data_IF_429632166330
#
_entry.id   IF_429632166330
#
_cell.length_a   1.000
_cell.length_b   1.000
_cell.length_c   1.000
_cell.angle_alpha   90.00
_cell.angle_beta   90.00
_cell.angle_gamma   90.00
#
_symmetry.space_group_name_H-M   'P 1'
#
loop_
_entity.id
_entity.type
_entity.pdbx_description
1 polymer ?
#
# COMPACT_ATOMS: atom_id res chain seq x y z
N UNK A 1 17.58 -9.54 14.75
CA UNK A 1 17.78 -8.96 13.87
C UNK A 1 17.97 -7.37 13.72
N UNK A 2 17.14 -7.00 14.13
CA UNK A 2 16.97 -5.22 14.31
C UNK A 2 18.32 -4.46 14.81
N UNK A 3 19.01 -5.08 16.02
CA UNK A 3 20.18 -4.56 16.74
C UNK A 3 21.12 -4.64 16.09
N UNK A 4 21.00 -6.13 14.95
CA UNK A 4 22.82 -6.22 14.39
C UNK A 4 22.45 -4.94 13.01
N UNK A 5 21.11 -4.56 12.33
CA UNK A 5 21.07 -3.39 11.55
C UNK A 5 21.44 -2.59 12.17
N UNK A 6 20.89 -1.91 13.03
CA UNK A 6 21.52 -0.63 14.03
C UNK A 6 22.79 -0.47 14.40
N UNK A 7 23.76 -1.91 14.62
CA UNK A 7 24.61 -1.81 15.13
C UNK A 7 25.90 -1.53 13.96
N UNK A 8 25.18 -2.21 12.62
CA UNK A 8 26.04 -1.49 11.12
C UNK A 8 25.16 -0.01 10.97
N UNK A 9 24.25 0.56 11.62
CA UNK A 9 24.28 2.23 10.91
C UNK A 9 23.08 2.17 10.03
N UNK A 10 22.49 1.05 9.53
CA UNK A 10 21.48 1.12 8.87
C UNK A 10 20.17 1.64 9.17
N UNK A 11 19.47 1.75 8.20
CA UNK A 11 18.09 2.60 8.20
C UNK A 11 17.36 2.80 7.18
N UNK A 12 15.91 3.25 7.46
CA UNK A 12 14.93 3.43 5.93
C UNK A 12 16.25 4.73 5.11
N UNK A 13 16.24 4.22 4.06
CA UNK A 13 16.33 5.02 3.34
C UNK A 13 18.46 5.33 2.47
N UNK A 14 18.78 4.37 3.67
CA UNK A 14 20.16 4.41 3.26
C UNK A 14 20.74 3.66 2.16
N UNK A 15 21.23 3.97 1.00
CA UNK A 15 21.77 3.66 0.20
C UNK A 15 21.99 4.44 -0.94
N UNK A 16 21.58 3.62 -2.42
CA UNK A 16 21.60 5.21 -3.55
C UNK A 16 20.50 4.91 -4.41
N UNK A 17 20.56 5.74 -5.85
CA UNK A 17 19.31 5.16 -6.82
C UNK A 17 18.52 3.92 -7.00
N UNK A 18 19.49 2.85 -6.53
CA UNK A 18 19.41 1.38 -7.27
C UNK A 18 19.10 0.29 -6.17
N UNK A 19 19.86 0.83 -4.99
CA UNK A 19 19.82 -0.26 -3.86
C UNK A 19 19.40 0.33 -2.33
N UNK A 20 18.52 0.47 -2.17
CA UNK A 20 18.47 0.95 -0.60
C UNK A 20 18.05 -0.18 0.25
N UNK A 21 18.07 0.68 1.69
CA UNK A 21 17.74 -0.32 2.66
C UNK A 21 16.16 0.80 2.89
N UNK A 22 15.01 -0.61 2.84
CA UNK A 22 13.58 0.37 3.43
C UNK A 22 12.90 0.13 4.34
N UNK A 23 11.64 -0.48 4.93
CA UNK A 23 11.09 -0.35 5.62
C UNK A 23 11.51 -1.51 6.79
N UNK A 24 11.53 -1.71 8.11
CA UNK A 24 10.94 -3.20 9.03
C UNK A 24 9.61 -3.42 8.52
N UNK A 25 9.75 -4.88 7.86
CA UNK A 25 8.37 -5.63 7.83
C UNK A 25 7.72 -6.61 9.30
N UNK A 26 6.59 -5.77 9.49
CA UNK A 26 6.21 -7.28 10.46
C UNK A 26 4.58 -7.56 9.64
N UNK A 27 3.62 -8.70 9.99
CA UNK A 27 2.98 -8.87 9.90
C UNK A 27 1.79 -9.17 11.07
N UNK A 28 0.35 -8.52 10.79
CA UNK A 28 -0.32 -8.12 11.96
C UNK A 28 -1.44 -9.67 11.50
N UNK A 29 -1.87 -10.67 10.95
CA UNK A 29 -2.91 -11.21 10.30
C UNK A 29 -2.01 -11.72 9.24
N UNK A 30 -3.02 -13.27 9.28
CA UNK A 30 -2.89 -14.22 7.78
C UNK A 30 -3.67 -13.51 6.34
N UNK A 31 -4.33 -14.15 5.92
CA UNK A 31 -5.02 -13.99 4.26
C UNK A 31 -6.34 -14.44 4.45
N UNK A 32 -7.00 -13.51 3.69
CA UNK A 32 -8.79 -14.03 3.51
C UNK A 32 -8.83 -15.25 2.53
N UNK A 33 -8.35 -16.04 1.95
CA UNK A 33 -8.34 -17.12 0.91
C UNK A 33 -8.26 -18.02 1.79
N UNK A 34 -7.20 -18.35 3.11
CA UNK A 34 -7.43 -19.26 4.23
C UNK A 34 -7.89 -19.16 5.07
N UNK A 35 -8.52 -17.80 5.56
CA UNK A 35 -9.73 -17.59 6.22
C UNK A 35 -8.78 -17.37 7.56
N UNK A 36 -7.77 -16.68 7.83
CA UNK A 36 -6.75 -16.04 8.79
C UNK A 36 -6.73 -14.90 8.55
N UNK A 37 -6.94 -13.60 7.96
CA UNK A 37 -6.71 -12.75 8.44
C UNK A 37 -8.20 -11.86 9.01
N UNK A 38 -7.15 -11.22 10.32
CA UNK A 38 -8.27 -11.47 11.40
C UNK A 38 -9.21 -9.94 11.42
N UNK A 39 -10.15 -10.76 11.70
CA UNK A 39 -11.30 -9.95 11.81
C UNK A 39 -12.34 -9.42 13.32
N UNK A 40 -12.96 -8.41 13.26
CA UNK A 40 -13.79 -8.15 14.44
C UNK A 40 -15.09 -8.83 14.32
N UNK A 41 -15.85 -9.57 13.50
CA UNK A 41 -16.52 -10.33 13.53
C UNK A 41 -16.18 -11.07 12.70
N UNK A 42 -17.00 -12.96 13.26
CA UNK A 42 -17.00 -14.20 12.79
C UNK A 42 -16.79 -14.17 11.28
N UNK A 43 -15.67 -15.18 10.58
CA UNK A 43 -16.05 -15.09 8.92
C UNK A 43 -18.04 -15.41 8.90
N UNK A 44 -18.42 -15.10 7.57
CA UNK A 44 -19.35 -15.63 7.01
C UNK A 44 -19.41 -17.50 7.07
N UNK A 45 -20.77 -17.43 7.80
CA UNK A 45 -20.98 -19.55 8.23
C UNK A 45 -19.78 -19.91 8.95
N UNK A 46 -18.65 -19.47 9.49
CA UNK A 46 -18.03 -20.15 10.76
C UNK A 46 -17.75 -19.28 11.95
N UNK A 47 -19.21 -19.34 12.37
CA UNK A 47 -19.03 -18.34 14.36
C UNK A 47 -18.06 -18.49 14.77
N UNK A 48 -17.28 -19.03 14.59
CA UNK A 48 -16.05 -19.44 15.97
C UNK A 48 -14.99 -18.73 15.16
N UNK A 49 -15.02 -18.62 13.83
CA UNK A 49 -13.42 -17.91 13.49
C UNK A 49 -13.46 -16.42 12.84
N UNK A 50 -12.97 -15.94 13.61
CA UNK A 50 -11.69 -14.59 13.59
C UNK A 50 -10.84 -14.29 13.26
N UNK A 51 -10.19 -15.51 12.34
CA UNK A 51 -8.89 -15.54 11.91
C UNK A 51 -7.75 -15.67 12.84
N UNK A 52 -6.34 -15.26 12.36
CA UNK A 52 -5.04 -14.92 13.16
C UNK A 52 -4.84 -13.46 13.52
N UNK A 53 -5.02 -13.30 14.93
CA UNK A 53 -3.92 -11.74 14.92
C UNK A 53 -2.73 -12.01 15.43
N UNK A 54 -2.03 -12.08 14.66
CA UNK A 54 -0.14 -12.35 14.51
C UNK A 54 0.43 -11.24 15.95
N UNK A 55 0.16 -9.94 15.61
CA UNK A 55 0.74 -8.68 16.55
C UNK A 55 -0.24 -8.15 17.19
N UNK A 56 -0.41 -8.07 18.49
CA UNK A 56 -0.77 -6.77 19.31
C UNK A 56 -0.74 -5.74 19.10
N UNK A 57 -1.66 -4.46 19.56
CA UNK A 57 -1.07 -3.30 19.57
C UNK A 57 0.06 -2.88 20.69
N UNK A 58 -0.27 -3.33 21.98
CA UNK A 58 1.56 -3.15 22.46
C UNK A 58 2.41 -3.38 21.99
N UNK A 59 2.39 -4.85 21.54
CA UNK A 59 3.51 -5.86 21.17
C UNK A 59 4.22 -4.51 19.47
N UNK A 60 3.37 -4.33 18.97
CA UNK A 60 3.71 -3.34 17.37
C UNK A 60 4.23 -2.23 18.05
N UNK A 61 3.68 -1.48 19.26
CA UNK A 61 3.74 -0.20 19.04
C UNK A 61 5.50 -0.46 19.85
N UNK A 62 5.66 -1.11 20.79
CA UNK A 62 7.43 -1.75 21.34
C UNK A 62 8.24 -1.81 20.54
N UNK A 63 7.75 -2.54 19.47
CA UNK A 63 8.74 -2.99 18.36
C UNK A 63 8.67 -1.54 17.10
N UNK A 64 8.27 -1.03 16.88
CA UNK A 64 7.87 0.35 16.60
C UNK A 64 8.61 1.44 16.70
N UNK A 65 8.45 1.75 18.23
CA UNK A 65 9.12 2.43 18.91
C UNK A 65 10.65 2.31 18.77
N UNK A 66 11.16 1.17 19.07
CA UNK A 66 12.58 0.49 18.91
C UNK A 66 13.00 0.87 17.46
N UNK A 67 12.34 0.70 16.31
CA UNK A 67 12.23 0.90 15.00
C UNK A 67 12.52 2.39 14.65
N UNK A 68 11.60 3.07 15.33
CA UNK A 68 11.56 4.95 14.98
C UNK A 68 13.23 5.46 15.82
N UNK A 69 13.19 4.95 17.24
CA UNK A 69 14.53 5.38 17.72
C UNK A 69 15.57 5.19 16.92
N UNK A 70 15.64 3.95 15.81
CA UNK A 70 17.08 4.30 14.92
C UNK A 70 16.48 4.46 13.34
N UNK A 71 16.09 5.27 13.22
CA UNK A 71 15.70 5.34 11.96
C UNK A 71 14.87 4.51 11.00
N UNK A 72 14.02 3.55 11.45
CA UNK A 72 13.51 2.58 10.45
C UNK A 72 12.22 3.10 10.61
N UNK A 73 11.69 3.29 9.27
CA UNK A 73 10.04 3.24 9.04
C UNK A 73 9.18 1.63 8.81
N UNK A 74 8.15 1.81 8.94
CA UNK A 74 7.52 0.44 9.28
C UNK A 74 6.84 0.07 8.08
N UNK A 75 6.53 -1.25 7.71
CA UNK A 75 5.68 -1.81 6.78
C UNK A 75 4.96 -3.14 7.20
N UNK A 76 3.63 -2.85 7.69
CA UNK A 76 3.02 -3.46 8.48
C UNK A 76 1.94 -4.78 7.09
N UNK A 77 2.28 -5.76 7.22
CA UNK A 77 0.93 -6.55 6.52
C UNK A 77 -0.23 -6.51 7.27
N UNK A 78 -1.75 -6.25 6.87
CA UNK A 78 -2.75 -6.47 7.53
C UNK A 78 -3.47 -6.43 6.57
N UNK A 79 -4.71 -6.83 6.76
CA UNK A 79 -5.55 -7.58 5.33
C UNK A 79 -6.69 -7.18 6.53
N UNK A 80 -7.28 -7.97 7.59
CA UNK A 80 -8.51 -8.40 8.11
C UNK A 80 -9.10 -6.70 8.95
N UNK A 81 -10.01 -6.62 8.99
CA UNK A 81 -10.60 -5.43 9.81
C UNK A 81 -10.12 -4.97 11.19
N UNK A 82 -9.65 -6.32 12.10
CA UNK A 82 -9.27 -6.29 13.03
C UNK A 82 -8.12 -6.36 13.33
N UNK A 83 -7.13 -6.64 12.19
CA UNK A 83 -6.22 -6.45 12.25
C UNK A 83 -5.39 -4.72 12.22
N UNK A 84 -6.32 -4.35 10.94
CA UNK A 84 -5.86 -3.33 10.45
C UNK A 84 -6.39 -1.87 12.00
N UNK A 85 -7.27 -2.27 12.16
CA UNK A 85 -8.02 -1.61 13.48
C UNK A 85 -6.39 -1.35 15.10
N UNK A 86 -5.71 -2.62 15.25
CA UNK A 86 -4.81 -2.31 15.86
C UNK A 86 -3.46 -2.07 16.08
N UNK A 87 -3.24 -2.09 14.06
CA UNK A 87 -2.16 -1.47 13.98
C UNK A 87 -2.48 -0.53 13.67
N UNK A 88 -3.30 0.21 13.46
CA UNK A 88 -3.99 1.92 13.26
C UNK A 88 -3.74 2.58 14.85
N UNK A 89 -4.20 1.63 15.96
CA UNK A 89 -4.27 2.06 17.22
C UNK A 89 -2.74 1.96 17.67
N UNK A 90 -1.52 1.12 17.00
CA UNK A 90 -0.20 0.92 17.19
C UNK A 90 0.41 2.01 16.66
N UNK A 91 -0.31 2.71 15.36
CA UNK A 91 0.40 3.38 14.74
C UNK A 91 0.05 5.20 15.59
N UNK A 92 -1.06 5.21 16.08
CA UNK A 92 -1.58 6.83 16.87
C UNK A 92 -0.69 6.91 18.23
N UNK A 93 -0.26 5.48 18.94
CA UNK A 93 0.55 5.93 19.44
C UNK A 93 1.40 6.25 19.57
N UNK A 94 2.44 5.47 18.09
CA UNK A 94 3.64 5.95 17.71
C UNK A 94 4.07 6.82 17.40
N UNK A 95 2.53 7.59 16.28
CA UNK A 95 3.06 9.22 16.07
C UNK A 95 3.04 10.02 17.38
N UNK A 96 2.09 9.57 18.59
CA UNK A 96 2.75 10.20 20.10
C UNK A 96 4.09 10.36 20.60
N UNK A 97 4.62 9.18 20.21
CA UNK A 97 5.81 8.98 20.40
C UNK A 97 7.09 9.70 19.85
N UNK A 98 6.78 9.63 18.75
CA UNK A 98 7.39 10.12 17.23
C UNK A 98 7.54 11.75 18.02
N UNK A 99 6.24 12.49 17.86
CA UNK A 99 6.43 13.78 18.64
C UNK A 99 7.10 14.54 19.34
N UNK A 100 6.62 13.56 21.01
CA UNK A 100 7.58 13.91 21.82
C UNK A 100 9.16 13.66 22.13
N UNK A 101 9.88 12.73 21.16
CA UNK A 101 11.05 12.81 20.72
C UNK A 101 11.78 13.62 20.02
N UNK A 102 10.85 14.33 19.12
CA UNK A 102 10.84 15.62 18.03
C UNK A 102 11.04 16.96 19.20
N UNK A 103 10.40 16.91 20.49
CA UNK A 103 10.72 18.07 21.02
C UNK A 103 11.75 18.10 22.52
N UNK A 104 11.91 17.08 22.06
CA UNK A 104 13.14 16.84 23.73
C UNK A 104 14.66 16.76 22.83
N UNK A 105 15.09 16.39 21.50
CA UNK A 105 15.99 16.46 21.16
C UNK A 105 16.80 18.39 20.67
N UNK A 106 16.04 18.91 20.98
CA UNK A 106 16.38 20.45 21.02
C UNK A 106 17.20 20.69 19.52
N UNK A 107 16.98 19.75 18.77
CA UNK A 107 18.08 20.26 17.37
C UNK A 107 16.96 20.88 16.05
N UNK A 108 17.13 22.00 15.63
CA UNK A 108 16.39 22.28 14.48
C UNK A 108 15.84 20.94 13.68
N UNK A 109 14.73 21.49 13.15
CA UNK A 109 14.26 20.69 12.05
C UNK A 109 15.17 20.81 10.83
N UNK A 110 15.85 19.48 10.74
CA UNK A 110 16.86 18.85 9.36
C UNK A 110 15.89 18.48 8.79
N UNK A 111 16.82 18.39 7.43
CA UNK A 111 15.69 17.27 6.68
C UNK A 111 15.94 16.13 6.77
N UNK A 112 16.84 15.90 7.46
CA UNK A 112 16.88 14.42 8.14
C UNK A 112 15.97 14.04 9.43
N UNK A 113 14.81 14.85 9.71
CA UNK A 113 13.98 14.47 10.72
C UNK A 113 12.64 14.77 9.96
N UNK A 114 12.24 14.78 8.83
CA UNK A 114 10.59 14.07 7.74
C UNK A 114 10.24 13.31 9.51
N UNK A 115 8.73 13.01 9.44
CA UNK A 115 8.36 12.00 10.19
C UNK A 115 8.61 10.54 9.07
N UNK A 116 8.84 9.57 9.82
CA UNK A 116 9.49 8.23 9.16
C UNK A 116 8.22 7.79 8.19
N UNK A 117 7.87 7.58 7.50
CA UNK A 117 7.11 6.88 5.93
C UNK A 117 6.33 5.27 6.50
N UNK A 118 5.49 5.40 7.56
CA UNK A 118 5.17 3.86 7.78
C UNK A 118 3.53 3.88 6.84
N UNK A 119 3.93 2.68 6.94
CA UNK A 119 2.57 2.10 5.90
C UNK A 119 1.98 0.62 6.19
N UNK A 120 1.25 0.76 5.89
CA UNK A 120 0.24 -0.59 5.79
C UNK A 120 0.23 -0.89 4.83
N UNK A 121 0.46 -2.55 4.32
CA UNK A 121 0.30 -3.00 3.45
C UNK A 121 -1.01 -4.09 2.98
N UNK A 122 -1.73 -4.00 2.35
CA UNK A 122 -2.76 -4.29 1.65
C UNK A 122 -4.09 -3.65 2.13
N UNK A 123 -4.46 -3.48 3.63
CA UNK A 123 -5.35 -2.64 3.74
C UNK A 123 -6.55 -3.41 3.69
N UNK A 124 -7.16 -4.72 3.15
CA UNK A 124 -7.57 -5.13 2.50
C UNK A 124 -8.98 -4.85 2.58
N UNK A 125 -9.48 -5.12 4.18
CA UNK A 125 -10.90 -4.45 4.17
C UNK A 125 -10.19 -3.63 5.63
N UNK A 126 -11.07 -2.49 6.32
CA UNK A 126 -11.31 -1.40 6.93
C UNK A 126 -12.36 -1.47 7.82
N UNK A 127 -12.45 -1.47 9.15
CA UNK A 127 -13.80 -1.25 9.43
C UNK A 127 -14.42 0.44 8.97
N UNK A 128 -15.49 0.73 8.71
CA UNK A 128 -16.01 2.21 8.89
C UNK A 128 -15.24 3.27 9.55
N UNK A 129 -15.47 2.97 10.90
CA UNK A 129 -14.78 3.93 11.57
C UNK A 129 -13.14 4.14 11.52
N UNK A 130 -12.46 3.25 10.95
CA UNK A 130 -11.21 3.77 10.80
C UNK A 130 -10.76 3.91 9.39
N UNK A 131 -11.56 3.95 7.93
CA UNK A 131 -11.26 4.89 6.93
C UNK A 131 -10.64 6.13 6.78
N UNK A 132 -11.51 7.33 8.08
CA UNK A 132 -10.13 8.04 7.44
C UNK A 132 -8.94 8.32 8.37
N UNK A 133 -8.29 7.21 9.48
CA UNK A 133 -7.44 7.17 10.18
C UNK A 133 -5.85 6.77 9.51
N UNK A 134 -5.76 6.37 8.57
CA UNK A 134 -4.14 6.40 7.59
C UNK A 134 -4.51 7.38 7.06
N UNK A 135 -5.35 8.45 6.77
CA UNK A 135 -4.98 9.80 6.80
C UNK A 135 -4.11 10.93 8.22
N UNK A 136 -5.05 10.46 8.88
CA UNK A 136 -4.96 11.32 10.02
C UNK A 136 -3.67 11.09 10.56
N UNK A 137 -3.18 10.13 10.52
CA UNK A 137 -2.26 9.41 10.88
C UNK A 137 -0.88 9.75 9.99
N UNK A 138 -1.14 10.30 8.85
CA UNK A 138 0.14 9.86 7.77
C UNK A 138 0.82 8.63 7.27
N UNK A 139 0.01 7.97 7.60
CA UNK A 139 0.34 6.44 7.03
C UNK A 139 -0.35 6.01 5.55
N UNK A 140 0.88 5.52 5.57
CA UNK A 140 0.54 5.18 3.98
C UNK A 140 -0.39 4.08 3.44
N UNK A 141 -1.47 3.62 2.98
CA UNK A 141 -2.37 2.77 2.00
C UNK A 141 -1.37 2.33 1.34
N UNK A 142 -0.50 1.00 1.17
CA UNK A 142 -0.15 0.35 0.22
C UNK A 142 -0.82 -0.84 -0.29
N UNK A 143 -1.54 -0.75 -1.12
CA UNK A 143 -2.44 -2.01 -1.98
C UNK A 143 -2.61 -2.30 -2.59
N UNK A 144 -2.88 -3.53 -3.55
CA UNK A 144 -2.43 -4.30 -4.74
C UNK A 144 -4.12 -4.05 -5.41
N UNK A 145 -4.53 -3.24 -6.27
CA UNK A 145 -5.46 -3.42 -7.54
C UNK A 145 -5.72 -4.84 -8.05
N UNK A 146 -4.75 -5.89 -8.22
CA UNK A 146 -4.94 -6.76 -8.80
C UNK A 146 -5.80 -7.99 -7.81
N UNK A 147 -5.40 -8.17 -7.05
CA UNK A 147 -6.02 -8.82 -5.81
C UNK A 147 -6.97 -8.47 -5.54
N UNK A 148 -8.17 -7.20 -5.64
CA UNK A 148 -9.12 -7.11 -5.41
C UNK A 148 -10.00 -7.92 -6.53
N UNK A 149 -10.22 -7.82 -7.77
CA UNK A 149 -10.68 -8.66 -8.95
C UNK A 149 -10.19 -10.24 -8.45
N UNK A 150 -9.32 -11.26 -8.14
CA UNK A 150 -8.98 -11.92 -7.67
C UNK A 150 -9.74 -12.46 -6.70
N UNK A 151 -10.11 -11.74 -5.55
CA UNK A 151 -10.24 -12.15 -4.34
C UNK A 151 -12.30 -11.97 -4.32
N UNK A 152 -12.41 -10.36 -5.12
CA UNK A 152 -13.88 -10.59 -4.73
C UNK A 152 -15.08 -11.71 -4.72
N UNK A 153 -14.92 -12.98 -5.34
CA UNK A 153 -16.34 -13.73 -5.08
C UNK A 153 -15.97 -14.02 -3.65
N UNK A 154 -14.31 -14.72 -2.93
CA UNK A 154 -14.08 -15.14 -2.19
C UNK A 154 -14.55 -13.72 -0.63
N UNK A 155 -14.21 -12.64 -0.90
CA UNK A 155 -14.79 -11.59 -0.35
C UNK A 155 -16.12 -11.45 -0.02
N UNK A 156 -17.30 -11.85 -1.19
CA UNK A 156 -18.75 -11.06 -0.83
C UNK A 156 -18.95 -12.96 -0.01
N UNK A 157 -18.28 -13.42 -0.65
CA UNK A 157 -18.78 -15.33 0.44
C UNK A 157 -18.27 -15.28 1.70
N UNK A 158 -17.20 -15.31 2.22
CA UNK A 158 -16.56 -14.96 3.11
C UNK A 158 -16.92 -14.05 4.25
N UNK A 159 -16.92 -13.01 3.80
CA UNK A 159 -16.57 -11.39 4.28
C UNK A 159 -18.41 -10.86 4.33
N UNK A 160 -19.09 -11.60 3.30
CA UNK A 160 -20.61 -10.43 3.26
C UNK A 160 -20.43 -9.48 2.79
N UNK A 161 -21.44 -8.93 4.20
CA UNK A 161 -21.86 -7.22 3.21
C UNK A 161 -20.52 -6.50 3.96
N UNK A 162 -20.06 -7.32 4.59
CA UNK A 162 -19.00 -5.81 5.28
C UNK A 162 -17.72 -6.25 3.85
N UNK A 163 -17.71 -6.47 2.81
CA UNK A 163 -17.02 -6.96 1.77
C UNK A 163 -17.13 -5.38 1.11
N UNK A 164 -17.73 -4.70 1.23
CA UNK A 164 -18.00 -3.14 0.63
C UNK A 164 -17.64 -2.54 1.49
N UNK A 165 -16.54 -2.37 2.02
CA UNK A 165 -15.36 -1.67 3.16
C UNK A 165 -13.87 -2.39 2.38
N UNK A 166 -13.55 -3.16 1.21
CA UNK A 166 -12.86 -4.34 0.96
C UNK A 166 -12.36 -3.29 -0.28
N UNK A 167 -10.59 -3.21 -0.21
CA UNK A 167 -9.88 -2.62 -1.42
C UNK A 167 -10.75 -1.03 -1.59
N UNK A 168 -11.16 -0.37 -0.64
CA UNK A 168 -11.56 0.98 -0.41
C UNK A 168 -10.51 1.98 -0.99
N UNK A 169 -10.13 1.87 -2.28
CA UNK A 169 -8.94 2.87 -2.53
C UNK A 169 -9.36 4.46 -3.13
N UNK A 170 -10.87 4.73 -3.33
CA UNK A 170 -11.09 6.21 -3.38
C UNK A 170 -11.86 6.57 -2.42
N UNK A 171 -12.01 5.48 -1.19
CA UNK A 171 -12.40 6.26 0.21
C UNK A 171 -11.05 6.54 0.56
N UNK A 172 -10.16 5.82 0.79
CA UNK A 172 -8.67 6.02 1.16
C UNK A 172 -8.29 7.80 0.46
N UNK A 173 -8.36 7.71 -0.55
CA UNK A 173 -8.00 9.07 -1.81
C UNK A 173 -9.42 10.48 -0.95
N UNK A 174 -10.39 10.30 -0.88
CA UNK A 174 -11.74 11.00 -0.02
C UNK A 174 -10.78 11.59 1.11
N UNK A 175 -10.86 10.45 1.96
CA UNK A 175 -10.34 10.97 3.38
C UNK A 175 -8.89 11.87 3.55
N UNK A 176 -7.79 11.72 1.94
CA UNK A 176 -6.71 11.83 1.69
C UNK A 176 -5.31 11.40 2.22
N UNK A 177 -5.67 9.91 2.34
CA UNK A 177 -4.64 9.39 2.07
C UNK A 177 -3.58 9.17 0.88
N UNK A 178 -2.47 8.80 1.47
CA UNK A 178 -1.56 8.68 0.63
C UNK A 178 -1.47 7.27 0.32
N UNK A 179 -2.56 6.91 -1.17
CA UNK A 179 -2.31 5.36 -1.45
C UNK A 179 -1.48 5.14 -2.94
N UNK A 180 -0.46 4.18 -2.43
CA UNK A 180 0.45 3.87 -3.08
C UNK A 180 -0.27 2.22 -3.68
N UNK A 181 0.81 2.18 -4.96
CA UNK A 181 0.08 0.54 -5.73
C UNK A 181 1.16 -0.23 -5.69
N UNK A 182 0.84 -1.67 -5.84
CA UNK A 182 1.99 -2.68 -6.08
C UNK A 182 1.07 -4.17 -6.42
N UNK A 183 2.13 -4.93 -6.41
CA UNK A 183 1.27 -6.17 -7.23
C UNK A 183 1.77 -7.25 -6.42
N UNK A 184 2.23 -7.11 -5.47
CA UNK A 184 2.97 -8.40 -4.46
C UNK A 184 3.09 -9.12 -5.31
N UNK A 185 4.04 -9.61 -6.73
CA UNK A 185 4.48 -10.71 -6.93
C UNK A 185 5.96 -11.12 -6.07
N UNK A 186 5.63 -12.80 -6.32
CA UNK A 186 4.75 -13.99 -7.04
C UNK A 186 3.24 -14.01 -6.90
N UNK A 187 2.59 -13.45 -5.76
CA UNK A 187 1.50 -13.61 -5.33
C UNK A 187 0.50 -13.72 -6.46
N UNK A 188 0.25 -12.55 -6.66
CA UNK A 188 -0.16 -11.94 -8.16
C UNK A 188 0.40 -11.63 -9.39
N UNK A 189 0.04 -11.38 -10.20
CA UNK A 189 0.96 -11.09 -11.75
C UNK A 189 1.69 -9.65 -11.39
N UNK A 190 2.84 -8.99 -11.88
CA UNK A 190 3.50 -7.99 -12.01
C UNK A 190 3.33 -7.00 -12.72
N UNK A 191 2.17 -7.65 -13.71
CA UNK A 191 1.74 -6.65 -14.90
C UNK A 191 1.04 -5.32 -14.60
N UNK A 192 1.73 -4.37 -14.75
CA UNK A 192 1.14 -2.78 -13.74
C UNK A 192 -0.25 -2.57 -14.66
N UNK A 193 0.04 -2.50 -16.01
CA UNK A 193 -1.39 -2.57 -16.89
C UNK A 193 -2.54 -3.51 -16.45
N UNK A 194 -2.39 -4.70 -15.77
CA UNK A 194 -3.54 -5.66 -15.34
C UNK A 194 -4.27 -4.89 -14.30
N UNK A 195 -2.80 -4.72 -13.77
CA UNK A 195 -3.37 -3.18 -11.89
C UNK A 195 -4.55 -2.25 -12.43
N UNK A 196 -3.80 -1.55 -13.33
CA UNK A 196 -4.58 -0.58 -14.04
C UNK A 196 -5.73 -0.22 -14.36
N UNK A 197 -5.93 -1.83 -15.24
CA UNK A 197 -7.40 -2.30 -15.39
C UNK A 197 -8.17 -2.58 -14.48
N UNK A 198 -7.69 -3.12 -13.04
CA UNK A 198 -8.35 -3.71 -11.64
C UNK A 198 -8.76 -2.50 -11.52
N UNK A 199 -7.66 -1.79 -11.04
CA UNK A 199 -8.16 -0.30 -10.47
C UNK A 199 -9.59 0.79 -10.74
N UNK A 200 -9.28 0.78 -12.38
CA UNK A 200 -10.18 1.39 -13.07
C UNK A 200 -11.30 0.68 -13.47
N UNK A 201 -11.39 -0.20 -13.24
CA UNK A 201 -12.71 -1.34 -14.37
C UNK A 201 -13.39 -2.05 -13.07
N UNK A 202 -13.33 -2.45 -11.63
CA UNK A 202 -12.80 -3.26 -10.73
C UNK A 202 -13.68 -4.97 -11.35
N UNK A 203 -12.66 -5.15 -12.71
CA UNK A 203 -13.23 -6.63 -13.64
C UNK A 203 -12.10 -6.87 -13.74
N UNK A 204 -12.34 -8.61 -13.92
CA UNK A 204 -11.40 -9.63 -14.47
C UNK A 204 -12.00 -9.42 -16.15
N UNK A 205 -10.24 -10.38 -16.49
CA UNK A 205 -10.24 -10.31 -18.31
C UNK A 205 -11.34 -10.78 -19.30
N UNK A 206 -12.48 -11.86 -18.18
CA UNK A 206 -13.48 -11.97 -18.92
C UNK A 206 -14.89 -11.26 -19.11
N UNK A 207 -14.37 -10.06 -18.16
CA UNK A 207 -15.28 -9.39 -18.04
C UNK A 207 -16.77 -9.38 -16.87
N UNK A 208 -16.14 -10.38 -16.11
CA UNK A 208 -16.66 -10.27 -14.52
C UNK A 208 -16.08 -9.54 -13.54
N UNK A 209 -17.21 -8.76 -12.80
CA UNK A 209 -18.38 -9.32 -12.67
C UNK A 209 -19.44 -8.11 -13.77
N UNK A 210 -20.59 -7.68 -13.80
CA UNK A 210 -21.12 -6.95 -14.09
C UNK A 210 -20.25 -5.20 -14.82
N UNK A 211 -21.16 -5.27 -15.89
CA UNK A 211 -20.19 -4.06 -16.34
C UNK A 211 -19.73 -2.67 -15.82
N UNK A 212 -20.65 -2.76 -14.20
CA UNK A 212 -20.20 -1.58 -13.53
C UNK A 212 -19.17 -1.99 -12.40
N UNK A 213 -18.67 -3.39 -12.71
CA UNK A 213 -17.68 -3.81 -11.54
C UNK A 213 -18.13 -4.02 -10.40
N UNK A 214 -17.33 -4.47 -9.31
CA UNK A 214 -17.35 -5.04 -8.40
C UNK A 214 -16.87 -3.61 -7.21
N UNK A 215 -18.60 -3.50 -6.61
CA UNK A 215 -18.52 -1.91 -5.81
C UNK A 215 -17.74 -0.93 -6.56
N UNK A 216 -18.35 -0.02 -7.40
CA UNK A 216 -18.07 0.70 -8.28
C UNK A 216 -17.56 1.88 -7.95
N UNK A 217 -18.46 2.25 -6.87
CA UNK A 217 -17.85 3.38 -6.15
C UNK A 217 -16.50 3.34 -5.88
N UNK A 218 -15.88 2.39 -5.77
CA UNK A 218 -14.19 2.18 -5.35
C UNK A 218 -13.44 2.43 -6.75
N UNK A 219 -13.96 2.89 -7.88
CA UNK A 219 -13.08 2.59 -8.72
C UNK A 219 -12.42 4.09 -8.95
N UNK A 220 -11.42 4.08 -9.36
CA UNK A 220 -10.04 5.01 -9.29
C UNK A 220 -10.40 5.66 -10.71
N UNK A 221 -9.92 7.29 -11.13
CA UNK A 221 -9.78 7.45 -12.64
C UNK A 221 -8.79 6.89 -13.20
N UNK A 222 -8.32 6.98 -14.27
CA UNK A 222 -6.59 6.57 -14.90
C UNK A 222 -5.57 7.47 -14.12
N UNK A 223 -5.91 8.63 -14.25
CA UNK A 223 -4.72 9.58 -13.39
C UNK A 223 -4.54 9.11 -11.92
N UNK A 224 -5.65 9.40 -11.36
CA UNK A 224 -5.62 8.60 -10.11
C UNK A 224 -4.64 7.58 -9.99
N UNK A 225 -4.97 6.26 -10.59
CA UNK A 225 -4.14 4.76 -10.37
C UNK A 225 -2.89 5.16 -10.73
N UNK A 226 -2.95 6.10 -12.07
CA UNK A 226 -1.48 6.29 -12.89
C UNK A 226 0.02 6.90 -11.53
N UNK A 227 -0.91 7.29 -10.84
CA UNK A 227 -0.40 8.63 -9.71
C UNK A 227 0.10 7.20 -8.29
N UNK A 228 -0.85 6.68 -7.97
CA UNK A 228 -0.77 5.43 -7.15
C UNK A 228 0.24 4.29 -7.79
N UNK A 229 0.19 4.36 -9.18
CA UNK A 229 1.52 3.23 -9.57
C UNK A 229 2.70 4.48 -9.65
N UNK A 230 3.48 5.41 -9.76
CA UNK A 230 4.43 6.15 -9.95
C UNK A 230 4.97 7.06 -8.92
N UNK A 231 4.43 8.33 -8.68
CA UNK A 231 4.42 9.18 -7.87
C UNK A 231 4.27 8.79 -6.83
N UNK A 232 3.74 8.05 -5.75
CA UNK A 232 3.16 7.40 -4.43
C UNK A 232 4.10 6.64 -4.17
N UNK A 233 4.32 5.52 -5.10
CA UNK A 233 5.11 4.36 -4.42
C UNK A 233 6.94 5.31 -4.15
N UNK A 234 7.23 6.32 -5.16
CA UNK A 234 8.13 6.96 -5.44
C UNK A 234 7.94 8.09 -4.13
N UNK A 235 7.10 8.60 -3.47
CA UNK A 235 6.90 8.74 -2.06
C UNK A 235 6.98 8.00 -0.89
N UNK A 236 6.69 6.69 -0.99
CA UNK A 236 6.84 5.85 0.14
C UNK A 236 8.12 5.18 0.61
N UNK A 237 9.16 5.43 -1.03
CA UNK A 237 10.47 5.07 -0.84
C UNK A 237 11.13 6.26 -0.09
N UNK A 238 11.14 6.92 -0.69
CA UNK A 238 11.78 8.42 0.09
C UNK A 238 12.42 9.09 -1.19
N UNK A 239 12.16 9.00 -2.50
CA UNK A 239 12.63 9.15 -3.49
C UNK A 239 11.37 10.12 -4.58
N UNK A 240 10.77 10.56 -4.32
CA UNK A 240 10.13 11.41 -4.73
C UNK A 240 10.40 12.77 -5.58
N UNK A 241 11.49 13.19 -5.14
CA UNK A 241 12.69 13.84 -5.66
C UNK A 241 13.30 13.43 -7.05
N UNK A 242 13.66 12.05 -7.08
CA UNK A 242 14.10 11.37 -8.33
C UNK A 242 13.34 10.24 -8.75
N UNK A 243 12.31 10.09 -8.48
CA UNK A 243 11.50 8.86 -8.90
C UNK A 243 9.71 9.51 -9.31
N UNK A 244 8.92 8.90 -10.06
CA UNK A 244 7.46 8.79 -10.18
C UNK A 244 7.20 9.86 -11.08
N UNK A 245 8.00 10.92 -11.71
CA UNK A 245 7.81 11.96 -12.06
C UNK A 245 8.49 12.18 -13.42
N UNK A 246 8.79 12.92 -14.95
CA UNK A 246 9.44 12.83 -16.15
C UNK A 246 9.75 14.60 -15.78
N UNK A 247 10.86 15.19 -14.94
CA UNK A 247 11.02 16.42 -14.96
C UNK A 247 12.69 16.69 -14.40
N UNK A 248 13.11 17.51 -14.40
CA UNK A 248 14.26 18.05 -14.32
C UNK A 248 14.72 17.27 -12.89
N UNK A 249 16.11 16.96 -12.81
CA UNK A 249 16.76 16.25 -11.22
C UNK A 249 16.39 14.43 -11.18
N UNK A 250 15.01 14.07 -11.62
CA UNK A 250 14.46 12.92 -12.01
C UNK A 250 15.12 11.74 -12.33
N UNK A 251 15.07 10.61 -12.26
CA UNK A 251 15.43 9.84 -13.29
C UNK A 251 14.91 9.38 -14.43
N UNK A 252 15.39 9.46 -15.69
CA UNK A 252 14.70 9.41 -17.05
C UNK A 252 14.12 7.63 -16.42
N UNK A 253 12.96 7.57 -15.93
CA UNK A 253 12.51 5.68 -16.06
C UNK A 253 10.99 6.16 -16.60
N UNK A 254 10.79 5.50 -17.56
CA UNK A 254 10.01 6.13 -18.48
C UNK A 254 9.56 4.73 -19.13
N UNK A 255 7.83 4.71 -19.90
CA UNK A 255 7.89 3.48 -20.99
C UNK A 255 7.23 4.55 -22.41
N UNK A 256 7.34 3.97 -22.97
CA UNK A 256 6.48 4.70 -24.51
C UNK A 256 5.60 4.00 -24.82
N UNK A 257 5.13 4.10 -24.91
CA UNK A 257 3.28 3.32 -25.53
C UNK A 257 2.84 3.80 -26.70
N UNK A 258 2.23 2.73 -27.62
CA UNK A 258 1.66 3.23 -28.97
C UNK A 258 0.50 3.48 -28.63
N UNK A 259 -0.56 3.05 -27.27
CA UNK A 259 -1.66 3.56 -27.00
C UNK A 259 -1.65 4.26 -25.70
N UNK A 260 -2.47 5.62 -26.14
CA UNK A 260 -2.79 6.53 -24.93
C UNK A 260 -3.48 6.04 -23.53
N UNK A 261 -3.20 5.83 -22.77
CA UNK A 261 -3.83 4.84 -21.82
C UNK A 261 -4.87 6.08 -21.10
N UNK A 262 -4.91 7.50 -21.12
CA UNK A 262 -5.88 8.34 -20.81
C UNK A 262 -7.23 8.83 -22.08
N UNK A 263 -7.19 7.76 -23.43
CA UNK A 263 -8.09 8.12 -24.22
C UNK A 263 -8.67 6.44 -24.81
N UNK A 264 -7.57 5.60 -24.53
CA UNK A 264 -8.44 4.17 -24.41
C UNK A 264 -9.88 4.09 -23.82
N UNK A 265 -10.38 2.83 -24.37
CA UNK A 265 -11.33 2.18 -23.53
C UNK A 265 -10.78 2.07 -22.17
N UNK A 266 -11.36 1.85 -20.88
CA UNK A 266 -11.12 1.25 -19.51
C UNK A 266 -10.45 -0.08 -20.02
N UNK A 267 -11.50 -1.32 -21.03
CA UNK A 267 -11.01 -2.71 -21.14
C UNK A 267 -9.80 -2.69 -22.02
N UNK A 268 -9.50 -2.01 -22.35
CA UNK A 268 -8.60 -1.68 -23.44
C UNK A 268 -6.75 -1.72 -22.58
N UNK A 269 -7.08 -1.61 -21.39
CA UNK A 269 -5.97 -1.19 -20.08
C UNK A 269 -5.07 -2.22 -19.92
N UNK A 270 -5.43 -3.48 -20.17
CA UNK A 270 -5.18 -4.48 -19.79
C UNK A 270 -3.95 -5.12 -21.04
N UNK A 271 -4.48 -5.05 -22.25
CA UNK A 271 -3.49 -5.35 -23.29
C UNK A 271 -2.88 -4.00 -23.58
N UNK A 272 -2.52 -3.26 -23.39
CA UNK A 272 -1.19 -1.97 -23.28
C UNK A 272 -0.05 -3.08 -22.80
N UNK A 273 0.86 -2.96 -24.24
CA UNK A 273 2.60 -3.24 -23.95
C UNK A 273 2.94 -2.19 -24.67
N UNK A 274 4.43 -1.74 -23.29
CA UNK A 274 5.27 -0.77 -24.07
C UNK A 274 5.83 -1.17 -25.05
N UNK A 275 6.21 -0.08 -26.30
CA UNK A 275 7.05 -0.66 -27.33
C UNK A 275 8.44 -0.22 -26.78
N UNK A 276 8.96 0.59 -25.94
CA UNK A 276 10.66 0.23 -25.31
C UNK A 276 10.11 1.15 -23.49
N UNK A 277 11.24 0.53 -23.06
CA UNK A 277 11.62 0.92 -21.43
C UNK A 277 13.22 1.37 -21.54
N UNK A 278 12.58 2.55 -20.43
CA UNK A 278 14.10 3.14 -20.26
C UNK A 278 14.11 3.06 -18.89
N UNK A 279 15.24 2.77 -18.06
CA UNK A 279 15.53 2.81 -16.68
C UNK A 279 16.91 3.42 -16.33
N UNK A 280 16.68 4.20 -16.19
CA UNK A 280 18.18 5.26 -15.32
C UNK A 280 18.40 6.37 -16.71
N UNK A 281 18.05 6.66 -17.54
CA UNK A 281 18.19 6.83 -19.08
C UNK A 281 18.67 5.67 -19.85
N UNK A 282 18.75 4.48 -19.67
CA UNK A 282 19.16 3.69 -20.58
C UNK A 282 17.76 2.86 -21.09
N UNK A 283 17.65 2.61 -22.44
CA UNK A 283 17.29 1.74 -23.27
C UNK A 283 17.48 -0.16 -22.60
N UNK A 284 16.28 -0.46 -21.71
CA UNK A 284 16.44 -1.74 -21.42
C UNK A 284 15.37 -2.68 -22.06
N UNK A 285 14.41 -2.19 -23.00
CA UNK A 285 13.77 -2.56 -24.25
C UNK A 285 13.47 -1.53 -25.21
N UNK A 286 13.40 -2.48 -26.34
CA UNK A 286 13.34 -2.11 -27.72
C UNK A 286 13.35 -2.64 -28.84
#
# INVERSE_FOLDING_TARGET
ELEHAVALGLRSGFGDDWLRIGSLKAFADGALGPHTAAMLQPYENEPDNLGMLMIEREEMFERGRLAVENGFSLAVHAIGDRANHEILNAFDQLRDYEMRLQTTDGRPQTAAQRPLRHRIEHVQLLHPTDAPRLAQLGVIASMQPIHAISDMKMADEFWGGRAAHAYAWRTQLQHGAQLAFGSDAPVDSPNPFWGLHAAVTRRRANGDPAPEGWYPAQRLTISEALHAYTQAPAFAAGLEDRLGKLAPGHLADLLVLDEDPFACEPEALREIRPSAVMIGGEWVVG
#
